data_IF_985036262913
#
_entry.id   IF_985036262913
#
_cell.length_a   1.000
_cell.length_b   1.000
_cell.length_c   1.000
_cell.angle_alpha   90.00
_cell.angle_beta   90.00
_cell.angle_gamma   90.00
#
_symmetry.space_group_name_H-M   'P 1'
#
loop_
_entity.id
_entity.type
_entity.pdbx_description
1 polymer ?
#
# COMPACT_ATOMS: atom_id res chain seq x y z
N UNK A 1 -60.37 34.92 -16.76
CA UNK A 1 -59.07 34.86 -17.80
C UNK A 1 -57.57 34.71 -16.53
N UNK A 2 -57.64 33.50 -16.47
CA UNK A 2 -56.81 32.94 -14.54
C UNK A 2 -55.36 32.71 -15.84
N UNK A 3 -54.15 33.74 -16.00
CA UNK A 3 -53.00 32.82 -16.11
C UNK A 3 -52.02 32.54 -14.83
N UNK A 4 -52.02 31.17 -15.01
CA UNK A 4 -51.45 30.27 -13.97
C UNK A 4 -49.73 30.09 -14.81
N UNK A 5 -48.48 30.90 -13.65
CA UNK A 5 -47.47 31.33 -13.68
C UNK A 5 -47.01 29.29 -13.41
N UNK A 6 -45.67 28.85 -13.83
CA UNK A 6 -45.31 27.91 -14.09
C UNK A 6 -44.11 28.07 -14.01
N UNK A 7 -43.09 28.08 -12.37
CA UNK A 7 -42.04 28.50 -12.07
C UNK A 7 -41.42 27.45 -11.96
N UNK A 8 -40.87 27.02 -13.67
CA UNK A 8 -39.67 26.10 -13.29
C UNK A 8 -38.24 26.37 -12.43
N UNK A 9 -38.00 25.61 -11.19
CA UNK A 9 -37.07 25.36 -10.53
C UNK A 9 -35.74 24.71 -11.22
N UNK A 10 -35.43 24.98 -11.48
CA UNK A 10 -33.91 24.28 -11.73
C UNK A 10 -33.09 24.04 -10.70
N UNK A 11 -33.08 22.74 -10.41
CA UNK A 11 -32.08 22.56 -8.99
C UNK A 11 -30.74 22.48 -10.00
N UNK A 12 -29.40 23.04 -9.84
CA UNK A 12 -28.19 23.36 -10.43
C UNK A 12 -27.33 22.18 -9.47
N UNK A 13 -27.63 20.82 -9.66
CA UNK A 13 -26.59 20.02 -9.38
C UNK A 13 -25.04 20.20 -8.94
N UNK A 14 -24.70 20.70 -8.35
CA UNK A 14 -23.25 21.40 -8.02
C UNK A 14 -22.21 19.77 -7.71
N UNK A 15 -21.80 18.95 -9.03
CA UNK A 15 -20.84 17.77 -8.49
C UNK A 15 -19.95 18.45 -8.38
N UNK A 16 -19.41 18.50 -6.82
CA UNK A 16 -18.20 18.70 -6.39
C UNK A 16 -17.20 17.51 -6.67
N UNK A 17 -16.25 18.22 -7.46
CA UNK A 17 -15.20 17.42 -8.33
C UNK A 17 -14.87 17.83 -6.81
N UNK A 18 -14.33 16.52 -6.30
CA UNK A 18 -13.40 16.53 -5.15
C UNK A 18 -12.11 16.53 -5.94
N UNK A 19 -11.39 17.54 -5.48
CA UNK A 19 -9.52 17.95 -6.14
C UNK A 19 -8.70 16.86 -5.40
N UNK A 20 -8.18 16.24 -6.55
CA UNK A 20 -7.28 14.90 -6.37
C UNK A 20 -5.98 15.75 -5.42
N UNK A 21 -5.47 15.28 -4.30
CA UNK A 21 -4.61 15.66 -3.81
C UNK A 21 -3.12 15.58 -4.90
N UNK A 22 -2.47 16.48 -5.21
CA UNK A 22 -0.96 16.31 -5.76
C UNK A 22 -0.56 16.13 -5.13
N UNK A 23 0.82 14.88 -4.99
CA UNK A 23 1.31 14.14 -4.11
C UNK A 23 2.80 14.55 -5.03
N UNK A 24 3.87 14.69 -4.14
CA UNK A 24 4.76 14.61 -4.33
C UNK A 24 6.00 13.59 -4.06
N UNK A 25 6.47 12.73 -4.91
CA UNK A 25 7.19 12.34 -4.10
C UNK A 25 8.65 12.31 -4.52
N UNK A 26 9.57 12.99 -3.47
CA UNK A 26 11.07 13.35 -3.89
C UNK A 26 11.59 11.86 -3.25
N UNK A 27 12.93 11.85 -4.27
CA UNK A 27 13.86 10.84 -3.93
C UNK A 27 13.24 9.14 -4.53
N UNK A 28 11.84 9.51 -4.98
CA UNK A 28 11.64 8.42 -5.46
C UNK A 28 11.82 8.28 -6.84
N UNK A 29 12.19 6.39 -7.22
CA UNK A 29 12.09 6.29 -9.04
C UNK A 29 11.24 5.54 -9.25
N UNK A 30 10.95 5.50 -10.20
CA UNK A 30 9.82 3.97 -10.68
C UNK A 30 10.67 2.73 -11.90
N UNK A 31 10.47 1.85 -10.96
CA UNK A 31 11.40 1.05 -11.43
C UNK A 31 10.57 -0.05 -12.59
N UNK A 32 10.13 0.00 -13.80
CA UNK A 32 8.90 -0.94 -14.48
C UNK A 32 7.55 -0.14 -13.99
N UNK A 33 6.32 -0.61 -14.10
CA UNK A 33 5.12 -0.45 -13.95
C UNK A 33 4.41 -0.17 -12.93
N UNK A 34 4.87 -1.17 -11.82
CA UNK A 34 4.65 -0.66 -10.68
C UNK A 34 5.63 -1.39 -9.24
N UNK A 35 6.70 -1.04 -9.70
CA UNK A 35 7.66 -0.97 -8.69
C UNK A 35 8.25 0.14 -8.39
N UNK A 36 7.91 1.09 -7.23
CA UNK A 36 8.59 2.59 -6.97
C UNK A 36 9.42 1.85 -6.26
N UNK A 37 10.24 2.83 -5.92
CA UNK A 37 11.42 2.24 -5.12
C UNK A 37 12.38 4.34 -4.71
N UNK A 38 12.11 4.27 -3.39
CA UNK A 38 12.56 5.13 -2.58
C UNK A 38 14.18 4.77 -1.91
N UNK A 39 14.95 5.60 -2.46
CA UNK A 39 16.21 5.69 -2.00
C UNK A 39 16.78 6.74 -1.33
N UNK A 40 16.99 7.26 -0.03
CA UNK A 40 17.58 8.34 0.69
C UNK A 40 18.08 8.12 1.92
N UNK A 41 18.92 8.57 2.79
CA UNK A 41 19.46 8.87 3.82
C UNK A 41 19.78 7.39 4.38
N UNK A 42 20.18 6.12 4.12
CA UNK A 42 20.51 4.97 4.22
C UNK A 42 18.80 4.46 4.35
N UNK A 43 18.14 4.63 4.23
CA UNK A 43 17.02 3.91 3.71
C UNK A 43 16.51 3.32 2.25
N UNK A 44 16.08 2.70 2.51
CA UNK A 44 15.96 1.56 0.93
C UNK A 44 14.90 0.95 1.27
N UNK A 45 13.34 1.43 0.68
CA UNK A 45 12.19 0.86 0.29
C UNK A 45 11.73 0.50 -0.96
N UNK A 46 11.45 -0.47 -1.02
CA UNK A 46 10.78 -1.08 -2.42
C UNK A 46 9.10 -1.43 -2.37
N UNK A 47 8.47 -1.07 -3.17
CA UNK A 47 7.14 -1.91 -2.90
C UNK A 47 6.95 -2.24 -4.84
N UNK A 48 5.96 -3.76 -4.37
CA UNK A 48 5.24 -3.88 -5.65
C UNK A 48 4.04 -3.94 -5.68
N UNK A 49 3.10 -3.58 -6.23
CA UNK A 49 1.79 -3.61 -6.89
C UNK A 49 1.14 -3.76 -7.76
N UNK A 50 1.80 -5.14 -8.47
CA UNK A 50 1.19 -5.52 -9.88
C UNK A 50 0.17 -6.32 -10.03
N UNK A 51 -0.03 -6.82 -8.48
CA UNK A 51 -1.77 -7.57 -8.57
C UNK A 51 -2.82 -6.16 -8.10
N UNK A 52 -2.33 -5.42 -7.37
CA UNK A 52 -3.21 -4.69 -7.07
C UNK A 52 -3.56 -3.95 -8.15
N UNK A 53 -2.89 -3.36 -9.26
CA UNK A 53 -3.15 -2.39 -10.31
C UNK A 53 -3.72 -2.90 -11.24
N UNK A 54 -3.88 -4.38 -11.10
CA UNK A 54 -4.39 -5.26 -12.21
C UNK A 54 -5.93 -5.81 -11.23
N UNK A 55 -6.37 -5.72 -10.14
CA UNK A 55 -7.00 -5.79 -9.75
C UNK A 55 -7.82 -5.11 -8.51
N UNK A 56 -7.69 -3.67 -8.94
CA UNK A 56 -8.04 -2.92 -7.92
C UNK A 56 -10.04 -2.79 -8.09
N UNK A 57 -10.09 -3.19 -8.93
CA UNK A 57 -11.99 -3.61 -7.99
C UNK A 57 -12.12 -4.50 -6.90
N UNK A 58 -10.52 -5.13 -6.40
CA UNK A 58 -10.97 -5.96 -5.25
C UNK A 58 -11.30 -5.44 -4.04
N UNK A 59 -11.79 -5.83 -3.55
CA UNK A 59 -11.92 -5.66 -1.55
C UNK A 59 -10.45 -5.20 -0.81
N UNK A 60 -9.95 -5.99 -1.13
CA UNK A 60 -8.41 -6.07 -0.72
C UNK A 60 -7.23 -5.61 -1.69
N UNK A 61 -6.36 -4.53 -1.45
CA UNK A 61 -5.21 -4.31 -1.55
C UNK A 61 -4.01 -5.13 -1.20
N UNK A 62 -3.31 -5.66 -1.83
CA UNK A 62 -2.53 -6.30 -1.57
C UNK A 62 -0.70 -5.37 -1.96
N UNK A 63 0.13 -5.30 -1.37
CA UNK A 63 1.61 -4.77 -1.50
C UNK A 63 2.58 -5.74 -1.09
N UNK A 64 3.28 -6.00 -2.03
CA UNK A 64 4.94 -6.16 -1.63
C UNK A 64 5.51 -5.55 -1.25
N UNK A 65 6.04 -5.69 0.35
CA UNK A 65 6.96 -4.56 0.64
C UNK A 65 8.08 -4.85 0.88
N UNK A 66 9.55 -4.25 0.68
CA UNK A 66 10.60 -4.64 0.90
C UNK A 66 11.66 -3.63 1.48
N UNK A 67 12.33 -3.48 2.76
CA UNK A 67 12.46 -2.56 3.42
C UNK A 67 14.13 -3.04 3.81
N UNK A 68 15.07 -2.02 3.75
CA UNK A 68 16.42 -1.92 3.99
C UNK A 68 16.99 -0.91 4.93
N UNK A 69 18.09 -0.66 5.60
CA UNK A 69 18.33 0.56 6.37
C UNK A 69 19.77 0.32 7.01
N UNK A 70 20.46 1.50 6.66
CA UNK A 70 21.75 1.34 7.45
C UNK A 70 22.18 1.29 8.85
N UNK A 71 20.60 1.75 9.49
CA UNK A 71 20.67 1.82 10.91
C UNK A 71 19.50 0.83 11.35
N UNK A 72 19.37 0.07 12.50
CA UNK A 72 18.84 -0.43 13.01
C UNK A 72 17.29 0.10 13.29
N UNK A 73 16.22 -0.21 13.42
CA UNK A 73 15.08 0.49 13.76
C UNK A 73 14.31 -0.35 13.97
N UNK A 74 12.85 -0.42 14.82
CA UNK A 74 11.52 -1.04 15.07
C UNK A 74 11.11 -0.43 14.02
N UNK A 75 10.25 -0.65 13.08
CA UNK A 75 9.09 -0.11 12.43
C UNK A 75 7.93 -1.05 12.65
N UNK A 76 6.85 -0.26 13.18
CA UNK A 76 5.49 -1.09 13.54
C UNK A 76 4.78 -0.83 12.12
N UNK A 77 3.52 -1.54 12.52
CA UNK A 77 2.40 -1.97 11.70
C UNK A 77 1.67 -0.55 11.71
N UNK A 78 1.73 0.17 12.63
CA UNK A 78 0.66 1.60 12.53
C UNK A 78 2.03 2.48 11.79
N UNK A 79 2.99 2.48 11.37
CA UNK A 79 4.59 3.23 10.90
C UNK A 79 3.88 3.22 9.39
N UNK A 80 3.51 2.63 9.29
CA UNK A 80 2.52 1.52 7.38
C UNK A 80 1.30 2.56 7.45
N UNK A 81 1.55 3.50 6.51
CA UNK A 81 0.05 4.33 6.30
C UNK A 81 -0.16 4.35 4.48
N UNK A 82 -1.15 4.18 3.91
CA UNK A 82 -1.72 4.06 2.38
C UNK A 82 -2.79 5.21 2.76
N UNK A 83 -2.65 6.51 2.26
CA UNK A 83 -3.41 7.40 1.68
C UNK A 83 -4.31 7.48 0.13
N UNK A 84 -5.43 7.55 0.32
CA UNK A 84 -6.27 7.47 -1.03
C UNK A 84 -6.02 9.12 -1.32
N UNK A 85 -6.38 8.89 -2.80
CA UNK A 85 -6.04 10.47 -3.70
C UNK A 85 -7.01 11.34 -3.05
N UNK A 86 -8.09 10.79 -2.67
CA UNK A 86 -8.80 12.54 -1.80
C UNK A 86 -8.21 12.93 -0.22
N UNK A 87 -7.00 11.51 -0.10
CA UNK A 87 -6.57 12.30 1.22
C UNK A 87 -6.13 11.41 2.68
N UNK A 88 -7.71 10.65 2.38
CA UNK A 88 -7.94 9.79 3.66
C UNK A 88 -7.01 8.65 3.94
N UNK A 89 -6.54 8.37 4.97
CA UNK A 89 -5.05 7.39 5.80
C UNK A 89 -6.03 6.26 5.76
N UNK A 90 -5.67 5.04 5.47
CA UNK A 90 -5.90 3.84 5.56
C UNK A 90 -4.61 3.27 6.19
N UNK A 91 -5.09 2.52 7.36
CA UNK A 91 -3.80 1.67 8.21
C UNK A 91 -3.80 0.00 7.61
N UNK A 92 -2.47 -0.09 7.29
CA UNK A 92 -2.57 -1.79 7.03
C UNK A 92 -3.39 -2.46 7.96
N UNK A 93 -4.37 -3.42 7.47
CA UNK A 93 -5.44 -4.22 7.89
C UNK A 93 -4.87 -4.89 8.89
N UNK A 94 -5.55 -5.01 10.39
CA UNK A 94 -5.47 -5.70 11.27
C UNK A 94 -5.85 -7.16 11.27
N UNK A 95 -5.11 -8.43 11.60
CA UNK A 95 -5.21 -9.42 11.36
C UNK A 95 -6.83 -10.39 11.13
N UNK A 96 -7.68 -9.52 12.27
CA UNK A 96 -8.90 -9.73 12.63
C UNK A 96 -9.49 -9.67 11.59
N UNK A 97 -9.63 -8.90 10.83
CA UNK A 97 -10.03 -8.37 9.40
C UNK A 97 -10.15 -9.45 7.92
N UNK A 98 -8.59 -10.16 8.63
CA UNK A 98 -8.22 -10.80 7.35
C UNK A 98 -8.73 -11.80 7.40
N UNK A 99 -8.89 -12.21 8.72
CA UNK A 99 -9.75 -14.18 8.97
C UNK A 99 -11.27 -13.71 9.01
N UNK A 100 -11.76 -12.74 9.07
CA UNK A 100 -13.42 -12.29 8.66
C UNK A 100 -13.40 -12.74 7.19
N UNK A 101 -12.41 -12.62 6.43
CA UNK A 101 -12.90 -12.71 4.80
C UNK A 101 -11.79 -13.46 4.27
N UNK A 102 -11.76 -14.43 4.68
CA UNK A 102 -10.39 -15.64 4.31
C UNK A 102 -10.80 -15.90 3.30
N UNK A 103 -11.88 -16.66 2.69
CA UNK A 103 -11.91 -17.06 1.48
C UNK A 103 -11.33 -16.11 0.58
N UNK A 104 -11.66 -14.89 0.90
CA UNK A 104 -11.37 -13.64 0.21
C UNK A 104 -9.73 -12.81 -0.06
N UNK A 105 -9.26 -13.33 1.29
CA UNK A 105 -7.58 -13.68 1.31
C UNK A 105 -7.18 -14.47 0.71
N UNK A 106 -7.53 -15.77 0.49
CA UNK A 106 -7.13 -16.75 -0.19
C UNK A 106 -7.23 -16.79 -1.41
N UNK A 107 -8.12 -16.01 -2.12
CA UNK A 107 -8.39 -15.95 -3.48
C UNK A 107 -7.12 -14.69 -4.35
N UNK A 108 -7.01 -13.55 -3.60
CA UNK A 108 -5.83 -12.47 -3.44
C UNK A 108 -4.43 -13.31 -3.21
N UNK A 109 -4.40 -14.50 -2.26
CA UNK A 109 -3.45 -14.60 -2.82
C UNK A 109 -2.54 -15.83 -3.32
N UNK A 110 -3.39 -16.21 -3.90
CA UNK A 110 -3.72 -17.28 -5.09
C UNK A 110 -3.60 -16.25 -6.40
N UNK A 111 -4.21 -15.55 -6.62
CA UNK A 111 -4.04 -14.82 -7.72
C UNK A 111 -2.63 -14.33 -7.96
N UNK A 112 -2.27 -13.11 -6.64
CA UNK A 112 -1.21 -12.45 -6.47
C UNK A 112 0.53 -13.38 -6.66
N UNK A 113 0.51 -14.93 -6.47
CA UNK A 113 1.30 -16.01 -7.29
C UNK A 113 1.82 -15.68 -8.39
N UNK A 114 1.02 -15.51 -9.10
CA UNK A 114 1.36 -15.53 -11.01
C UNK A 114 1.77 -14.18 -11.21
N UNK A 115 1.37 -13.36 -10.35
CA UNK A 115 2.34 -11.75 -10.65
C UNK A 115 3.31 -11.40 -9.91
N UNK A 116 3.51 -12.01 -8.81
CA UNK A 116 4.48 -11.94 -7.85
C UNK A 116 6.41 -11.56 -8.68
N UNK A 117 6.59 -10.86 -8.40
CA UNK A 117 8.09 -9.81 -8.79
C UNK A 117 9.36 -10.16 -7.45
N UNK A 118 10.41 -10.84 -8.32
CA UNK A 118 11.38 -10.75 -6.76
C UNK A 118 11.71 -9.25 -6.77
N UNK A 119 10.80 -8.91 -5.32
CA UNK A 119 11.52 -7.52 -5.27
C UNK A 119 13.06 -7.29 -4.55
N UNK A 120 13.56 -8.76 -3.61
CA UNK A 120 14.45 -8.59 -3.12
C UNK A 120 15.99 -8.07 -4.54
N UNK A 121 15.34 -8.58 -5.73
CA UNK A 121 16.40 -8.07 -6.73
C UNK A 121 17.03 -6.60 -6.85
N UNK A 122 15.82 -5.53 -6.23
CA UNK A 122 16.54 -4.38 -6.28
C UNK A 122 17.40 -4.08 -4.65
N UNK A 123 17.49 -5.28 -4.31
CA UNK A 123 18.38 -4.84 -3.22
C UNK A 123 19.99 -5.29 -3.87
N UNK A 124 20.99 -4.38 -3.51
CA UNK A 124 22.55 -5.31 -4.11
C UNK A 124 22.61 -5.80 -2.77
N UNK A 125 23.04 -7.39 -3.50
CA UNK A 125 23.06 -9.01 -2.88
C UNK A 125 24.29 -8.31 -1.43
N UNK A 126 24.12 -7.49 -0.71
CA UNK A 126 24.93 -7.41 0.64
C UNK A 126 24.92 -8.43 1.68
N UNK A 127 23.44 -9.19 1.65
CA UNK A 127 23.44 -10.43 2.40
C UNK A 127 23.89 -11.74 1.41
N UNK A 128 25.01 -11.95 1.93
CA UNK A 128 25.91 -13.18 2.09
C UNK A 128 25.60 -14.15 2.45
N UNK A 129 23.99 -15.20 1.80
CA UNK A 129 23.44 -15.81 2.54
C UNK A 129 22.79 -15.65 3.99
N UNK A 130 22.48 -14.17 4.13
CA UNK A 130 22.13 -14.68 5.18
C UNK A 130 20.25 -14.18 4.97
N UNK A 131 19.20 -15.24 5.90
CA UNK A 131 17.89 -15.07 5.83
C UNK A 131 17.61 -13.65 6.10
N UNK A 132 16.43 -13.08 5.00
CA UNK A 132 15.27 -11.87 5.14
C UNK A 132 14.53 -12.32 6.32
N UNK A 133 14.26 -10.96 6.98
CA UNK A 133 13.85 -10.54 8.11
C UNK A 133 12.15 -11.09 7.68
N UNK A 134 11.10 -11.34 8.33
CA UNK A 134 9.80 -11.22 7.56
C UNK A 134 8.92 -10.25 7.84
N UNK A 135 8.35 -9.31 7.71
CA UNK A 135 7.13 -8.68 7.91
C UNK A 135 6.00 -9.61 8.47
N UNK A 136 5.35 -9.68 9.33
CA UNK A 136 4.45 -11.04 9.89
C UNK A 136 3.64 -9.79 10.60
N UNK A 137 3.15 -8.84 9.93
CA UNK A 137 2.13 -7.90 10.97
C UNK A 137 0.51 -8.50 10.41
N UNK A 138 0.35 -9.67 9.34
CA UNK A 138 -0.76 -10.20 9.08
C UNK A 138 0.03 -11.32 8.41
N UNK A 139 -0.94 -12.65 9.25
CA UNK A 139 -0.60 -13.80 9.06
C UNK A 139 -1.48 -14.34 7.98
N UNK A 140 -1.54 -15.88 7.40
CA UNK A 140 -2.48 -16.50 6.16
C UNK A 140 -1.45 -17.57 5.94
N UNK A 141 -1.82 -18.44 6.10
CA UNK A 141 -3.14 -18.80 6.39
C UNK A 141 -3.24 -18.50 8.14
N UNK A 142 -4.78 -18.86 8.70
CA UNK A 142 -4.72 -18.79 10.22
C UNK A 142 -3.85 -19.74 10.56
N UNK A 143 -3.22 -19.27 12.29
CA UNK A 143 -2.20 -19.83 12.84
C UNK A 143 -1.03 -19.52 12.88
N UNK A 144 -0.34 -18.92 11.64
CA UNK A 144 0.64 -17.96 11.30
C UNK A 144 1.01 -16.63 13.00
N UNK A 145 2.19 -17.14 13.32
CA UNK A 145 2.35 -16.26 14.43
C UNK A 145 2.37 -14.63 13.49
N UNK A 146 1.68 -13.49 14.12
CA UNK A 146 1.92 -12.19 13.96
C UNK A 146 2.34 -11.24 14.70
N UNK A 147 2.87 -10.34 14.30
CA UNK A 147 3.56 -9.45 15.34
C UNK A 147 3.42 -8.12 14.71
N UNK A 148 3.03 -7.19 15.80
CA UNK A 148 2.71 -5.72 15.91
C UNK A 148 3.91 -4.97 15.34
N UNK A 149 4.97 -5.57 15.16
CA UNK A 149 6.67 -4.99 14.75
C UNK A 149 7.55 -5.96 14.64
N UNK A 150 8.44 -5.48 13.77
CA UNK A 150 10.05 -6.18 13.10
C UNK A 150 11.06 -4.80 13.20
N UNK A 151 12.10 -5.85 13.46
CA UNK A 151 13.02 -5.04 13.19
C UNK A 151 13.48 -5.07 11.94
N UNK A 152 13.57 -4.02 11.55
CA UNK A 152 14.52 -3.47 10.15
C UNK A 152 16.36 -2.93 10.59
N UNK A 153 17.11 -3.56 9.79
CA UNK A 153 18.88 -3.63 10.47
C UNK A 153 19.32 -3.14 8.95
N UNK A 154 20.78 -3.30 8.83
CA UNK A 154 21.70 -2.89 7.91
C UNK A 154 21.92 -4.67 7.11
N UNK A 155 21.64 -5.28 8.14
CA UNK A 155 22.47 -6.70 7.54
C UNK A 155 21.68 -7.81 6.57
N UNK A 156 20.22 -7.27 6.59
CA UNK A 156 18.99 -8.00 6.38
C UNK A 156 18.07 -7.01 5.60
N UNK A 157 17.66 -7.91 4.22
CA UNK A 157 16.32 -7.25 3.90
C UNK A 157 15.01 -7.59 4.68
N UNK A 158 14.42 -6.75 5.03
CA UNK A 158 13.07 -6.99 5.68
C UNK A 158 11.75 -7.16 4.70
N UNK A 159 11.12 -7.95 4.41
CA UNK A 159 9.96 -8.20 3.65
C UNK A 159 8.79 -8.82 3.75
N UNK A 160 7.87 -8.38 3.08
CA UNK A 160 6.61 -8.99 3.77
C UNK A 160 5.42 -8.18 2.63
N UNK A 161 4.26 -8.68 3.04
CA UNK A 161 2.66 -8.46 2.42
C UNK A 161 2.56 -7.32 3.59
N UNK A 162 1.40 -6.76 2.63
CA UNK A 162 0.80 -5.62 3.08
C UNK A 162 -0.75 -5.69 2.67
N UNK A 163 -1.79 -5.75 3.46
CA UNK A 163 -3.13 -5.95 2.84
C UNK A 163 -3.87 -4.71 3.84
N UNK A 164 -4.37 -3.94 2.84
CA UNK A 164 -5.57 -2.98 2.90
C UNK A 164 -7.13 -3.03 2.12
N UNK A 165 -8.01 -2.61 3.09
CA UNK A 165 -9.27 -2.96 3.30
C UNK A 165 -9.81 -1.95 2.53
N UNK A 166 -10.37 -1.48 1.42
CA UNK A 166 -10.79 -0.11 0.95
C UNK A 166 -12.26 -0.36 1.61
N UNK A 167 -12.38 1.24 1.74
CA UNK A 167 -13.41 1.53 2.78
C UNK A 167 -14.73 1.48 2.12
N UNK A 168 -15.02 1.75 0.42
CA UNK A 168 -16.15 1.33 -0.63
C UNK A 168 -16.79 0.45 -1.30
N UNK A 169 -15.98 -0.64 -0.88
CA UNK A 169 -16.00 -2.25 -1.56
C UNK A 169 -15.40 -2.19 -2.89
N UNK A 170 -14.93 -1.43 -3.08
CA UNK A 170 -13.30 -1.22 -4.88
C UNK A 170 -12.76 0.14 -4.63
N UNK A 171 -11.39 0.14 -4.86
CA UNK A 171 -10.66 1.15 -4.99
C UNK A 171 -10.60 2.04 -6.12
N UNK A 172 -10.79 2.82 -5.92
CA UNK A 172 -11.01 4.47 -7.27
C UNK A 172 -9.79 4.25 -8.04
N UNK A 173 -9.76 4.64 -9.32
CA UNK A 173 -8.23 4.79 -10.05
C UNK A 173 -7.34 5.89 -9.17
N UNK A 174 -6.52 6.24 -9.74
CA UNK A 174 -5.82 7.39 -9.22
C UNK A 174 -4.57 7.09 -8.44
N UNK A 175 -3.57 8.13 -8.02
CA UNK A 175 -2.80 7.98 -7.38
C UNK A 175 -2.67 8.00 -5.85
N UNK A 176 -2.27 6.87 -5.13
CA UNK A 176 -2.03 6.70 -3.89
C UNK A 176 -1.29 7.19 -3.41
N UNK A 177 -0.47 7.08 -2.32
CA UNK A 177 0.42 7.50 -1.34
C UNK A 177 0.94 6.64 -0.15
N UNK A 178 1.79 5.19 -0.56
CA UNK A 178 2.25 4.61 0.94
C UNK A 178 3.20 5.34 1.45
N UNK A 179 3.17 5.76 2.68
CA UNK A 179 4.13 6.27 3.53
C UNK A 179 4.77 4.87 4.74
N UNK A 180 5.86 4.87 4.83
CA UNK A 180 6.98 4.06 5.48
C UNK A 180 7.13 5.32 6.54
N UNK A 181 6.52 4.87 7.65
CA UNK A 181 7.44 6.45 8.58
C UNK A 181 8.41 6.09 9.19
N UNK A 182 9.59 5.76 9.51
CA UNK A 182 10.59 5.74 9.99
C UNK A 182 11.50 6.67 11.06
N UNK A 183 12.31 6.13 11.69
CA UNK A 183 13.51 7.46 12.79
C UNK A 183 14.17 8.67 12.08
N UNK A 184 14.48 7.84 10.67
CA UNK A 184 14.89 8.72 9.82
C UNK A 184 14.32 9.78 8.87
N UNK A 185 13.06 9.38 9.01
CA UNK A 185 12.15 9.73 8.00
C UNK A 185 11.25 9.08 7.33
N UNK A 186 10.34 10.13 6.49
CA UNK A 186 9.18 9.20 6.09
C UNK A 186 9.75 9.08 4.76
N UNK A 187 9.35 7.82 4.34
CA UNK A 187 9.33 7.39 2.40
C UNK A 187 7.57 7.15 2.47
N UNK A 188 7.64 8.00 0.70
CA UNK A 188 6.69 8.06 0.27
C UNK A 188 6.62 7.43 -0.88
N UNK A 189 5.83 6.49 -1.26
CA UNK A 189 5.97 5.62 -2.53
C UNK A 189 4.64 6.26 -3.49
N UNK A 190 4.63 6.73 -4.78
CA UNK A 190 3.05 6.50 -5.46
C UNK A 190 2.66 5.05 -5.84
N UNK A 191 1.42 4.76 -5.18
CA UNK A 191 0.96 3.29 -6.06
C UNK A 191 -0.51 3.57 -7.02
N UNK A 192 0.21 3.86 -8.32
CA UNK A 192 -1.34 3.94 -9.10
C UNK A 192 -2.01 2.49 -9.24
N UNK A 193 -3.19 3.01 -8.94
CA UNK A 193 -4.60 2.03 -10.06
C UNK A 193 -5.47 2.43 -10.78
N UNK A 194 -5.54 2.33 -11.88
CA UNK A 194 -5.76 2.51 -13.40
C UNK A 194 -6.52 1.40 -13.85
#
# INVERSE_FOLDING_TARGET
>A
MNRLLIASLVTLATCSLAAQKEWSFPNTRANGRATPEYDRDGLHVVVNYDYAQRNHKAKWLLLDLAIASKQSFILHRKDITLLTPDGRQLPVAPQEELLEDSPGITLVLQNARISRRDILSYFNQRSGGVPNEEIRFQGFPPGRTVSSEVTVDRDHVTVGQLFFRTPRGSWEAGTYRLEVNTDAGVAALPIKLE
#
